data_IF_394062083631
#
_entry.id   IF_394062083631
#
_cell.length_a   1.000
_cell.length_b   1.000
_cell.length_c   1.000
_cell.angle_alpha   90.00
_cell.angle_beta   90.00
_cell.angle_gamma   90.00
#
_symmetry.space_group_name_H-M   'P 1'
#
loop_
_entity.id
_entity.type
_entity.pdbx_description
1 polymer ?
#
# COMPACT_ATOMS: atom_id res chain seq x y z
N UNK A 1 21.09 5.05 8.12
CA UNK A 1 21.53 5.84 9.19
C UNK A 1 20.28 5.87 9.98
N UNK A 2 19.00 6.30 10.04
CA UNK A 2 17.84 6.47 10.85
C UNK A 2 17.54 5.18 11.02
N UNK A 3 17.11 4.18 10.10
CA UNK A 3 17.08 2.41 10.11
C UNK A 3 17.68 1.62 10.90
N UNK A 4 19.20 2.07 10.86
CA UNK A 4 20.51 2.02 11.51
C UNK A 4 20.41 2.33 13.11
N UNK A 5 19.46 3.37 13.76
CA UNK A 5 19.42 3.33 14.60
C UNK A 5 18.07 2.91 15.27
N UNK A 6 16.90 3.04 14.57
CA UNK A 6 15.51 2.23 14.92
C UNK A 6 15.83 0.93 15.42
N UNK A 7 16.71 0.08 14.81
CA UNK A 7 16.83 -1.55 14.95
C UNK A 7 17.89 -1.18 16.34
N UNK A 8 18.80 -0.71 16.33
CA UNK A 8 19.72 -0.50 17.03
C UNK A 8 18.83 -0.03 18.75
N UNK A 9 17.48 0.51 18.87
CA UNK A 9 16.85 0.81 19.75
C UNK A 9 15.73 -0.17 20.28
N UNK A 10 15.56 -1.32 19.31
CA UNK A 10 14.82 -2.54 19.38
C UNK A 10 13.76 -2.24 18.47
N UNK A 11 13.77 -1.84 17.66
CA UNK A 11 12.88 -2.18 16.57
C UNK A 11 12.57 -3.33 15.85
N UNK A 12 10.89 -3.73 16.00
CA UNK A 12 11.10 -4.94 15.33
C UNK A 12 11.31 -5.08 13.64
N UNK A 13 10.93 -3.74 13.33
CA UNK A 13 10.63 -3.67 11.96
C UNK A 13 10.60 -1.94 11.14
N UNK A 14 9.79 -2.28 10.22
CA UNK A 14 10.05 -0.44 9.64
C UNK A 14 8.83 -0.51 8.87
N UNK A 15 7.89 0.33 8.64
CA UNK A 15 6.72 0.63 7.49
C UNK A 15 7.07 2.39 6.62
N UNK A 16 7.24 1.73 5.67
CA UNK A 16 7.34 2.75 4.85
C UNK A 16 5.82 3.29 4.10
N UNK A 17 5.07 4.06 4.94
CA UNK A 17 4.06 4.61 4.96
C UNK A 17 4.26 5.49 3.71
N UNK A 18 3.24 5.49 3.20
CA UNK A 18 3.10 6.55 1.93
C UNK A 18 3.52 6.76 0.58
N UNK A 19 3.99 5.47 0.28
CA UNK A 19 4.83 5.28 -0.57
C UNK A 19 4.40 5.78 -1.98
N UNK A 20 5.50 6.27 -2.57
CA UNK A 20 4.43 6.66 -4.10
C UNK A 20 3.75 8.12 -4.11
N UNK A 21 3.59 8.60 -2.43
CA UNK A 21 3.03 10.08 -2.80
C UNK A 21 3.72 10.97 -3.46
N UNK A 22 4.93 11.04 -4.12
CA UNK A 22 5.80 11.85 -4.98
C UNK A 22 5.52 11.16 -6.37
N UNK A 23 4.80 10.36 -6.22
CA UNK A 23 4.87 9.37 -7.96
C UNK A 23 5.97 8.29 -7.86
N UNK A 24 6.17 7.82 -9.44
CA UNK A 24 6.99 6.96 -9.60
C UNK A 24 8.16 7.02 -9.62
N UNK A 25 8.80 8.59 -8.97
CA UNK A 25 10.67 8.57 -8.47
C UNK A 25 10.65 8.29 -7.14
N UNK A 26 9.43 8.36 -6.14
CA UNK A 26 9.47 7.76 -4.87
C UNK A 26 9.11 6.61 -4.82
N UNK A 27 8.16 5.78 -5.31
CA UNK A 27 7.88 4.67 -5.71
C UNK A 27 9.61 3.82 -5.99
N UNK A 28 9.89 4.22 -7.17
CA UNK A 28 11.65 3.69 -7.43
C UNK A 28 12.79 3.55 -5.81
N UNK A 29 12.81 5.19 -5.06
CA UNK A 29 13.61 5.28 -4.94
C UNK A 29 13.17 4.15 -3.43
N UNK A 30 11.52 3.93 -2.72
CA UNK A 30 11.76 3.03 -1.94
C UNK A 30 11.44 1.82 -2.32
N UNK A 31 11.48 1.28 -3.71
CA UNK A 31 11.88 -0.23 -3.60
C UNK A 31 13.46 -0.41 -3.92
N UNK A 32 14.42 0.38 -4.04
CA UNK A 32 15.50 0.29 -3.78
C UNK A 32 15.69 0.80 -1.99
N UNK A 33 15.59 1.18 -1.76
CA UNK A 33 15.59 1.56 -0.18
C UNK A 33 15.26 0.16 0.61
N UNK A 34 13.89 -0.76 0.15
CA UNK A 34 13.44 -1.55 0.64
C UNK A 34 14.66 -3.15 0.33
N UNK A 35 15.26 -2.95 -0.62
CA UNK A 35 15.84 -3.93 -1.13
C UNK A 35 17.64 -3.42 -0.73
N UNK A 36 18.06 -2.70 -0.02
CA UNK A 36 19.00 -2.45 0.98
C UNK A 36 19.16 -2.67 2.12
N UNK A 37 17.54 -2.30 2.92
CA UNK A 37 17.24 -3.06 4.25
C UNK A 37 17.21 -4.37 4.03
N UNK A 38 16.32 -5.14 3.24
CA UNK A 38 16.48 -6.55 3.12
C UNK A 38 18.21 -6.61 3.25
N UNK A 39 18.94 -6.29 2.69
CA UNK A 39 20.23 -6.65 2.72
C UNK A 39 21.16 -6.61 3.77
N UNK A 40 20.84 -5.13 4.08
CA UNK A 40 21.55 -4.95 6.02
C UNK A 40 21.01 -5.28 7.19
N UNK A 41 19.58 -5.70 6.66
CA UNK A 41 18.90 -6.03 8.41
C UNK A 41 18.07 -7.50 7.33
N UNK A 42 18.62 -8.87 7.21
CA UNK A 42 18.00 -9.90 6.28
C UNK A 42 16.77 -10.30 7.81
N UNK A 43 16.48 -10.06 8.61
CA UNK A 43 15.69 -10.83 9.33
C UNK A 43 14.22 -9.47 9.79
N UNK A 44 14.65 -8.21 9.35
CA UNK A 44 13.81 -6.99 9.32
C UNK A 44 12.38 -7.52 9.00
N UNK A 45 11.60 -7.10 9.85
CA UNK A 45 9.78 -7.04 9.02
C UNK A 45 9.82 -5.29 8.36
N UNK A 46 9.33 -5.65 7.01
CA UNK A 46 9.41 -4.93 6.34
C UNK A 46 7.78 -4.50 5.82
N UNK A 47 7.28 -3.60 6.19
CA UNK A 47 5.58 -3.71 5.27
C UNK A 47 5.81 -1.70 4.28
N UNK A 48 5.12 -2.50 3.09
CA UNK A 48 5.14 -0.97 2.36
C UNK A 48 3.80 -0.40 2.12
N UNK A 49 3.61 0.64 3.03
CA UNK A 49 2.18 1.06 2.56
C UNK A 49 2.36 2.30 1.33
N UNK A 50 1.05 1.97 0.58
CA UNK A 50 1.00 2.97 -1.12
C UNK A 50 0.36 4.12 -0.63
N UNK A 51 0.50 5.38 -1.09
CA UNK A 51 -0.17 6.83 -0.83
C UNK A 51 -1.95 6.46 -1.41
N UNK A 52 -1.57 5.90 -2.40
CA UNK A 52 -2.69 5.91 -3.62
C UNK A 52 -2.43 4.64 -4.49
N UNK A 53 -3.70 4.98 -4.87
CA UNK A 53 -3.91 3.34 -6.06
C UNK A 53 -3.34 3.14 -7.23
N UNK A 54 -3.50 4.49 -7.93
CA UNK A 54 -2.42 4.30 -9.07
C UNK A 54 -1.25 5.23 -9.10
N UNK A 55 0.00 5.19 -9.24
CA UNK A 55 1.37 5.80 -9.03
C UNK A 55 1.29 6.22 -10.24
N UNK A 56 1.42 7.72 -9.59
CA UNK A 56 1.37 9.17 -10.72
C UNK A 56 3.14 8.80 -11.60
N UNK A 57 2.98 9.36 -12.44
CA UNK A 57 4.39 9.52 -13.30
C UNK A 57 5.18 11.26 -12.88
N UNK A 58 6.03 11.27 -12.86
CA UNK A 58 6.78 12.56 -12.66
C UNK A 58 7.50 12.77 -14.30
N UNK A 59 7.06 12.39 -15.42
CA UNK A 59 7.83 12.15 -16.60
C UNK A 59 9.55 11.93 -16.63
N UNK A 60 9.73 10.71 -15.49
CA UNK A 60 11.04 9.96 -15.35
C UNK A 60 11.11 8.83 -16.35
N UNK A 61 9.90 8.44 -16.83
CA UNK A 61 10.16 7.11 -17.25
C UNK A 61 10.99 5.93 -16.28
N UNK A 62 10.65 5.87 -15.49
CA UNK A 62 11.34 5.41 -14.16
C UNK A 62 11.02 3.99 -14.21
N UNK A 63 11.96 3.14 -14.22
CA UNK A 63 11.69 1.69 -14.33
C UNK A 63 12.60 0.65 -13.36
N UNK A 64 11.28 -0.57 -12.46
CA UNK A 64 12.13 -1.14 -11.68
C UNK A 64 11.94 -2.54 -12.21
N UNK A 65 13.21 -3.11 -12.32
CA UNK A 65 13.49 -4.43 -13.53
C UNK A 65 12.77 -4.60 -14.89
N UNK A 66 12.59 -3.85 -15.50
CA UNK A 66 11.79 -3.08 -16.67
C UNK A 66 10.75 -2.99 -16.99
N UNK A 67 10.31 -2.87 -15.46
CA UNK A 67 8.56 -2.60 -15.57
C UNK A 67 8.55 -1.12 -15.03
N UNK A 68 7.98 -0.32 -16.03
CA UNK A 68 7.50 1.05 -15.86
C UNK A 68 6.39 1.09 -14.57
N UNK A 69 7.00 1.99 -13.66
CA UNK A 69 6.85 2.44 -12.57
C UNK A 69 5.22 2.99 -12.46
N UNK A 70 5.12 3.99 -13.53
CA UNK A 70 3.91 5.29 -13.51
C UNK A 70 2.70 4.70 -14.01
N UNK A 71 1.74 4.56 -13.75
CA UNK A 71 0.54 3.85 -14.11
C UNK A 71 0.08 2.70 -13.47
N UNK A 72 0.84 2.30 -12.32
CA UNK A 72 0.66 0.73 -11.87
C UNK A 72 -0.68 1.02 -10.65
N UNK A 73 -1.64 -0.27 -11.40
CA UNK A 73 -2.58 -0.10 -10.35
C UNK A 73 -2.18 -1.09 -9.34
N UNK A 74 -2.87 -1.41 -7.72
CA UNK A 74 -2.27 -2.40 -6.66
C UNK A 74 -2.02 -3.51 -6.87
N UNK A 75 -2.66 -4.24 -7.79
CA UNK A 75 -2.59 -5.49 -8.62
C UNK A 75 -0.76 -5.69 -9.24
N UNK A 76 -0.85 -4.60 -9.99
CA UNK A 76 0.55 -4.29 -10.47
C UNK A 76 1.79 -3.54 -9.41
N UNK A 77 0.89 -3.16 -8.50
CA UNK A 77 2.56 -2.82 -7.41
C UNK A 77 2.67 -4.06 -6.32
N UNK A 78 1.86 -5.12 -6.05
CA UNK A 78 2.18 -6.01 -5.47
C UNK A 78 3.19 -7.08 -5.69
N UNK A 79 3.29 -7.76 -6.73
CA UNK A 79 4.42 -8.10 -7.23
C UNK A 79 5.79 -7.68 -7.33
N UNK A 80 5.88 -6.39 -7.40
CA UNK A 80 7.04 -5.06 -7.21
C UNK A 80 7.74 -5.10 -5.94
N UNK A 81 6.54 -4.85 -4.87
CA UNK A 81 6.83 -4.83 -3.74
C UNK A 81 7.26 -5.85 -2.83
N UNK A 82 6.96 -7.41 -3.19
CA UNK A 82 6.84 -8.36 -2.24
C UNK A 82 8.36 -9.05 -3.24
N UNK A 83 8.97 -8.54 -4.56
CA UNK A 83 10.17 -8.45 -5.28
C UNK A 83 11.45 -7.55 -4.69
N UNK A 84 10.89 -6.75 -3.94
CA UNK A 84 11.76 -5.53 -3.52
C UNK A 84 12.07 -6.31 -2.36
N UNK A 85 11.83 -7.01 -1.19
CA UNK A 85 11.83 -7.67 0.00
C UNK A 85 10.89 -7.61 0.92
N UNK A 86 9.81 -6.82 0.59
CA UNK A 86 8.89 -6.84 1.66
C UNK A 86 8.53 -7.72 2.30
N UNK A 87 7.49 -7.76 3.66
CA UNK A 87 7.31 -8.81 4.55
C UNK A 87 5.57 -8.47 4.12
N UNK A 88 5.20 -7.70 4.18
CA UNK A 88 3.51 -7.17 3.86
C UNK A 88 3.34 -5.82 3.22
N UNK A 89 2.24 -5.76 1.86
CA UNK A 89 1.69 -5.07 1.27
C UNK A 89 0.48 -4.30 1.44
N UNK A 90 0.67 -2.51 1.79
CA UNK A 90 -0.69 -1.69 2.27
C UNK A 90 -0.96 -1.58 0.82
N UNK A 91 -1.66 -1.97 -0.12
CA UNK A 91 -2.93 -1.36 -1.02
C UNK A 91 -3.73 -0.42 -0.47
N UNK A 92 -3.70 0.70 -1.31
CA UNK A 92 -4.83 1.89 -1.19
C UNK A 92 -5.49 2.12 -2.52
N UNK A 93 -6.69 1.99 -2.04
CA UNK A 93 -7.75 2.70 -3.23
C UNK A 93 -8.50 4.36 -2.31
N UNK A 94 -8.54 5.14 -3.28
CA UNK A 94 -8.88 6.60 -2.97
C UNK A 94 -10.20 6.49 -3.22
N UNK A 95 -11.15 7.39 -1.79
CA UNK A 95 -12.31 7.63 -2.17
C UNK A 95 -12.23 8.99 -3.03
N UNK A 96 -13.25 8.61 -3.80
CA UNK A 96 -13.85 9.31 -4.60
C UNK A 96 -15.00 10.33 -4.11
N UNK A 97 -14.76 11.82 -3.49
CA UNK A 97 -15.79 12.50 -3.23
C UNK A 97 -16.98 12.54 -3.53
N UNK A 98 -16.84 12.57 -4.92
CA UNK A 98 -18.36 12.68 -5.70
C UNK A 98 -19.42 11.70 -6.01
N UNK A 99 -18.66 10.82 -5.26
CA UNK A 99 -19.64 9.06 -4.89
C UNK A 99 -20.34 8.70 -3.99
N UNK A 100 -21.26 7.85 -3.87
CA UNK A 100 -21.38 7.44 -2.46
C UNK A 100 -20.86 6.54 -1.75
N UNK A 101 -20.80 6.54 -0.32
CA UNK A 101 -19.87 5.45 0.38
C UNK A 101 -20.35 3.99 -0.31
N UNK A 102 -21.40 3.27 -0.75
CA UNK A 102 -21.30 1.83 -1.00
C UNK A 102 -20.72 2.00 -2.62
N UNK A 103 -20.59 2.91 -3.53
CA UNK A 103 -20.19 3.04 -4.56
C UNK A 103 -18.37 3.13 -4.06
N UNK A 104 -17.71 3.74 -3.34
CA UNK A 104 -16.73 3.96 -2.71
C UNK A 104 -16.06 2.54 -2.55
N UNK A 105 -17.12 1.87 -1.58
CA UNK A 105 -16.81 0.58 -1.09
C UNK A 105 -16.33 -0.55 -2.10
N UNK A 106 -17.55 -0.81 -2.90
CA UNK A 106 -17.27 -1.44 -3.66
C UNK A 106 -16.14 -1.42 -4.74
N UNK A 107 -15.49 -0.12 -5.34
CA UNK A 107 -14.83 -0.14 -5.77
C UNK A 107 -13.29 0.09 -5.17
N UNK A 108 -13.21 -0.04 -4.14
CA UNK A 108 -12.07 -0.42 -3.15
C UNK A 108 -11.85 -1.93 -3.37
N UNK A 109 -12.97 -2.64 -2.60
CA UNK A 109 -13.02 -3.73 -2.44
C UNK A 109 -12.52 -4.65 -4.05
N UNK A 110 -12.95 -4.10 -4.96
CA UNK A 110 -12.28 -4.56 -6.37
C UNK A 110 -11.30 -4.90 -6.28
N UNK A 111 -10.87 -3.49 -6.33
CA UNK A 111 -9.04 -3.44 -6.93
C UNK A 111 -8.27 -4.29 -5.56
N UNK A 112 -8.80 -3.91 -4.30
CA UNK A 112 -7.97 -5.17 -3.28
C UNK A 112 -8.36 -6.92 -3.17
N UNK A 113 -9.15 -7.24 -3.71
CA UNK A 113 -9.18 -8.03 -4.29
C UNK A 113 -8.31 -8.70 -5.28
N UNK A 114 -8.09 -7.75 -6.35
CA UNK A 114 -6.78 -8.22 -7.52
C UNK A 114 -5.44 -8.10 -7.06
N UNK A 115 -5.71 -7.22 -5.83
CA UNK A 115 -4.34 -6.76 -5.13
C UNK A 115 -3.58 -8.35 -4.49
N UNK A 116 -4.86 -8.48 -3.89
CA UNK A 116 -4.56 -9.74 -3.15
C UNK A 116 -4.26 -11.04 -3.59
N UNK A 117 -4.79 -11.04 -5.14
CA UNK A 117 -4.69 -12.02 -6.08
C UNK A 117 -3.25 -12.25 -6.39
N UNK A 118 -2.80 -11.28 -7.03
CA UNK A 118 -1.51 -10.71 -7.31
C UNK A 118 -0.52 -10.72 -6.51
N UNK A 119 -0.68 -10.54 -5.07
CA UNK A 119 0.23 -10.43 -4.22
C UNK A 119 0.90 -12.06 -3.53
N UNK A 120 2.34 -12.46 -3.45
CA UNK A 120 2.57 -13.75 -2.62
C UNK A 120 3.37 -13.65 -1.66
N UNK A 121 2.80 -11.75 -0.90
CA UNK A 121 2.91 -12.00 0.46
C UNK A 121 1.82 -11.04 1.02
N UNK A 122 1.17 -11.15 2.37
CA UNK A 122 0.07 -10.87 3.22
C UNK A 122 -0.10 -9.00 2.87
N UNK A 123 -1.45 -9.09 2.59
CA UNK A 123 -2.18 -7.58 1.95
C UNK A 123 -2.51 -7.01 3.29
N UNK A 124 -2.22 -6.15 3.91
CA UNK A 124 -2.33 -5.05 5.23
C UNK A 124 -2.86 -3.83 4.25
N UNK A 125 -4.43 -3.54 3.90
CA UNK A 125 -5.02 -2.37 2.97
C UNK A 125 -4.87 -1.77 4.27
N UNK A 126 -4.07 -0.56 3.16
CA UNK A 126 -4.32 0.81 3.49
C UNK A 126 -5.61 1.48 3.98
N UNK A 127 -6.49 1.14 4.92
CA UNK A 127 -7.66 2.30 5.96
C UNK A 127 -7.67 3.25 6.13
N UNK A 128 -8.49 4.15 6.07
CA UNK A 128 -8.36 5.17 7.02
C UNK A 128 -9.01 6.51 6.34
N UNK A 129 -9.20 7.55 6.70
CA UNK A 129 -9.90 9.12 6.03
C UNK A 129 -9.75 9.19 4.62
N UNK A 130 -10.46 9.11 3.74
CA UNK A 130 -10.25 9.12 2.55
C UNK A 130 -9.52 7.86 1.64
N UNK A 131 -9.54 6.65 2.15
CA UNK A 131 -9.35 5.23 1.89
C UNK A 131 -9.75 4.61 1.79
N UNK A 132 -9.58 2.97 1.25
CA UNK A 132 -10.40 1.62 1.65
C UNK A 132 -11.91 1.45 1.78
N UNK A 133 -12.42 2.80 1.18
CA UNK A 133 -13.94 3.04 1.27
C UNK A 133 -14.66 3.98 1.97
N UNK A 134 -13.34 4.39 3.25
CA UNK A 134 -13.89 5.01 4.07
C UNK A 134 -13.80 6.66 3.71
N UNK A 135 -15.40 7.38 4.06
CA UNK A 135 -15.29 9.05 3.70
C UNK A 135 -14.44 9.63 4.34
N UNK A 136 -14.00 10.61 3.41
CA UNK A 136 -13.30 11.78 3.85
C UNK A 136 -14.45 12.85 4.60
N UNK A 137 -13.58 12.36 5.94
CA UNK A 137 -14.74 13.00 7.09
C UNK A 137 -13.56 13.17 8.37
N UNK A 138 -13.31 14.04 8.66
CA UNK A 138 -12.60 14.49 10.16
C UNK A 138 -12.86 12.62 11.08
N UNK A 139 -13.77 12.58 11.21
CA UNK A 139 -14.75 11.62 12.03
C UNK A 139 -15.67 10.85 11.47
N UNK A 140 -15.51 10.29 10.64
CA UNK A 140 -16.50 9.37 9.74
C UNK A 140 -17.34 8.17 10.44
N UNK A 141 -18.21 8.10 10.36
CA UNK A 141 -19.49 7.34 10.68
C UNK A 141 -18.71 6.08 10.92
N UNK A 142 -19.10 5.76 12.39
CA UNK A 142 -18.37 4.47 12.64
C UNK A 142 -19.32 3.03 11.92
N UNK A 143 -20.30 3.22 11.51
CA UNK A 143 -21.14 2.22 10.69
C UNK A 143 -20.23 2.20 9.35
N UNK A 144 -20.07 3.49 8.77
CA UNK A 144 -19.22 3.44 7.70
C UNK A 144 -17.70 2.49 7.57
N UNK A 145 -16.97 3.16 8.28
CA UNK A 145 -15.66 2.37 8.90
C UNK A 145 -16.39 0.99 9.25
N UNK A 146 -16.79 0.31 9.77
CA UNK A 146 -17.21 -1.06 10.34
C UNK A 146 -17.23 -1.80 9.19
N UNK A 147 -18.43 -0.97 8.31
CA UNK A 147 -19.08 -1.69 7.04
C UNK A 147 -17.61 -1.85 5.89
N UNK A 148 -16.88 -1.22 5.73
CA UNK A 148 -15.64 -0.89 4.66
C UNK A 148 -14.51 -1.59 5.72
N UNK A 149 -14.26 -1.95 6.61
CA UNK A 149 -13.33 -3.17 7.60
C UNK A 149 -14.08 -4.39 7.06
N UNK A 150 -15.21 -4.48 7.60
CA UNK A 150 -16.07 -6.12 7.24
C UNK A 150 -15.29 -6.56 6.37
N UNK A 151 -16.08 -5.63 5.17
CA UNK A 151 -16.28 -6.20 3.63
C UNK A 151 -14.84 -6.27 3.51
N UNK A 152 -13.94 -5.37 3.34
CA UNK A 152 -12.61 -5.65 3.05
C UNK A 152 -11.93 -7.36 3.78
N UNK A 153 -12.08 -7.43 4.74
CA UNK A 153 -11.89 -8.96 5.46
C UNK A 153 -12.46 -10.04 4.56
N UNK A 154 -14.14 -10.00 4.69
CA UNK A 154 -15.15 -10.94 4.42
C UNK A 154 -14.79 -11.36 2.74
N UNK A 155 -14.93 -10.38 2.07
CA UNK A 155 -15.11 -10.02 0.74
C UNK A 155 -13.95 -9.86 0.24
N UNK A 156 -12.89 -8.85 0.38
CA UNK A 156 -11.80 -8.51 -0.35
C UNK A 156 -10.67 -9.49 0.05
N UNK A 157 -10.40 -10.48 1.28
CA UNK A 157 -9.63 -11.18 1.18
C UNK A 157 -8.32 -10.93 1.70
N UNK A 158 -8.40 -9.54 2.46
CA UNK A 158 -7.50 -8.65 3.04
C UNK A 158 -6.94 -9.76 4.10
N UNK A 159 -5.25 -10.00 4.51
CA UNK A 159 -4.84 -10.14 6.02
C UNK A 159 -4.70 -9.64 6.97
N UNK A 160 -4.91 -7.78 6.34
CA UNK A 160 -5.05 -7.37 8.01
C UNK A 160 -5.55 -6.07 7.65
N UNK A 161 -6.12 -4.81 8.48
CA UNK A 161 -6.65 -3.74 7.87
C UNK A 161 -6.42 -2.41 8.94
#
# INVERSE_FOLDING_TARGET
>A
WVMQKLFASGADGVNFDTTAAAGDADMYGTLHAIEALRKEFPDMYIEAGMAGECVLGMHGNLQYDGVTLAGLWPHQQAPLIAKAGANVFGPVCNTNTSKTSPWNLARAVNFMKAAVQASSIPCHVDMGMGVGGIPMLETPPIDAVTRASKAMVEIAGVDGI
#
